data_IF_647409523495
#
_entry.id   IF_647409523495
#
_cell.length_a   1.000
_cell.length_b   1.000
_cell.length_c   1.000
_cell.angle_alpha   90.00
_cell.angle_beta   90.00
_cell.angle_gamma   90.00
#
_symmetry.space_group_name_H-M   'P 1'
#
loop_
_entity.id
_entity.type
_entity.pdbx_description
1 polymer ?
#
# COMPACT_ATOMS: atom_id res chain seq x y z
N UNK A 1 4.47 -33.57 4.52
CA UNK A 1 4.62 -32.74 3.46
C UNK A 1 2.97 -31.72 3.37
N UNK A 2 2.14 -30.72 3.68
CA UNK A 2 0.95 -30.20 4.25
C UNK A 2 0.85 -29.23 2.90
N UNK A 3 0.02 -29.81 1.89
CA UNK A 3 -0.18 -28.88 0.88
C UNK A 3 -2.03 -28.03 0.80
N UNK A 4 -1.53 -27.14 1.02
CA UNK A 4 -2.93 -26.36 1.47
C UNK A 4 -2.90 -25.38 -0.45
N UNK A 5 -4.47 -25.43 -0.41
CA UNK A 5 -5.22 -24.89 -1.44
C UNK A 5 -5.74 -23.48 -1.66
N UNK A 6 -5.34 -22.32 -1.66
CA UNK A 6 -6.17 -21.19 -1.29
C UNK A 6 -6.56 -20.59 -2.67
N UNK A 7 -7.30 -19.61 -2.56
CA UNK A 7 -8.63 -18.85 -3.80
C UNK A 7 -7.83 -17.91 -3.52
N UNK A 8 -7.74 -17.41 -4.90
CA UNK A 8 -6.67 -15.69 -4.87
C UNK A 8 -7.64 -15.02 -6.12
N UNK A 9 -7.83 -13.73 -5.48
CA UNK A 9 -8.71 -13.12 -6.85
C UNK A 9 -7.71 -12.41 -7.60
N UNK A 10 -7.58 -12.59 -8.98
CA UNK A 10 -6.41 -12.24 -9.69
C UNK A 10 -7.60 -10.87 -10.60
N UNK A 11 -7.23 -9.55 -10.46
CA UNK A 11 -7.36 -8.44 -11.17
C UNK A 11 -6.86 -7.34 -12.07
N UNK A 12 -7.25 -7.24 -13.51
CA UNK A 12 -6.36 -6.87 -14.59
C UNK A 12 -7.31 -5.22 -14.48
N UNK A 13 -6.90 -4.11 -14.13
CA UNK A 13 -7.36 -2.24 -14.12
C UNK A 13 -6.71 -2.01 -15.52
N UNK A 14 -7.23 -1.62 -16.80
CA UNK A 14 -6.82 -1.19 -16.89
C UNK A 14 -7.72 -0.01 -17.71
N UNK A 15 -7.16 1.40 -18.41
CA UNK A 15 -7.87 2.54 -18.87
C UNK A 15 -8.06 3.70 -17.92
N UNK A 16 -6.86 3.30 -16.94
CA UNK A 16 -6.20 4.52 -16.07
C UNK A 16 -5.30 5.84 -16.49
N UNK A 17 -6.04 6.29 -16.52
CA UNK A 17 -5.13 7.85 -17.18
C UNK A 17 -3.75 7.49 -16.48
N UNK A 18 -2.37 7.68 -17.10
CA UNK A 18 -1.20 7.75 -16.90
C UNK A 18 -0.53 6.39 -16.16
N UNK A 19 -1.72 5.21 -16.15
CA UNK A 19 -1.14 3.98 -16.16
C UNK A 19 -0.81 3.02 -17.25
N UNK A 20 -0.07 2.12 -17.02
CA UNK A 20 0.30 1.09 -17.88
C UNK A 20 -1.18 0.23 -17.20
N UNK A 21 -1.48 -1.35 -17.78
CA UNK A 21 -2.37 -1.98 -16.78
C UNK A 21 -1.78 -2.51 -15.78
N UNK A 22 -2.90 -2.07 -14.50
CA UNK A 22 -2.14 -2.72 -13.14
C UNK A 22 -3.06 -4.03 -12.55
N UNK A 23 -1.99 -4.95 -12.97
CA UNK A 23 -2.05 -6.51 -12.70
C UNK A 23 -2.14 -6.56 -10.63
N UNK A 24 -3.52 -6.94 -10.23
CA UNK A 24 -3.80 -6.72 -8.81
C UNK A 24 -3.80 -8.29 -8.63
N UNK A 25 -2.90 -9.42 -7.62
CA UNK A 25 -3.47 -10.29 -7.10
C UNK A 25 -3.55 -9.85 -5.55
N UNK A 26 -4.94 -10.92 -4.78
CA UNK A 26 -5.16 -10.34 -3.59
C UNK A 26 -5.76 -12.11 -3.45
N UNK A 27 -4.47 -12.55 -2.49
CA UNK A 27 -4.80 -13.57 -1.85
C UNK A 27 -5.35 -13.34 -0.17
N UNK A 28 -6.60 -13.90 0.47
CA UNK A 28 -6.97 -13.71 1.30
C UNK A 28 -7.22 -14.86 2.00
N UNK A 29 -6.06 -15.12 3.08
CA UNK A 29 -6.10 -16.68 3.51
C UNK A 29 -7.01 -17.00 4.64
N UNK A 30 -7.90 -16.21 5.03
CA UNK A 30 -9.26 -15.76 5.74
C UNK A 30 -8.42 -15.39 7.08
N UNK A 31 -9.22 -15.81 8.56
CA UNK A 31 -8.87 -15.42 9.77
C UNK A 31 -8.14 -13.85 10.11
N UNK A 32 -8.07 -13.36 9.33
CA UNK A 32 -7.88 -11.93 9.00
C UNK A 32 -6.00 -11.57 8.65
N UNK A 33 -5.65 -12.63 7.67
CA UNK A 33 -4.78 -12.64 7.03
C UNK A 33 -4.56 -12.80 5.58
N UNK A 34 -4.08 -12.10 4.97
CA UNK A 34 -3.87 -11.46 3.64
C UNK A 34 -2.87 -10.85 2.87
N UNK A 35 -2.61 -11.31 1.76
CA UNK A 35 -1.31 -10.46 0.81
C UNK A 35 -1.98 -10.23 -0.74
N UNK A 36 -1.39 -8.77 -0.74
CA UNK A 36 -1.34 -8.03 -2.12
C UNK A 36 -0.32 -8.24 -3.00
N UNK A 37 -0.12 -8.71 -3.89
CA UNK A 37 0.91 -7.91 -4.80
C UNK A 37 0.26 -6.77 -5.82
N UNK A 38 0.58 -5.64 -6.39
CA UNK A 38 -0.01 -4.93 -7.22
C UNK A 38 1.72 -5.04 -8.27
N UNK A 39 1.46 -5.11 -9.45
CA UNK A 39 2.26 -5.03 -10.79
C UNK A 39 1.69 -3.97 -11.63
N UNK A 40 2.80 -3.23 -12.06
CA UNK A 40 2.44 -2.00 -12.97
C UNK A 40 3.58 -2.42 -14.03
N UNK A 41 3.53 -2.19 -15.36
CA UNK A 41 4.55 -2.79 -16.42
C UNK A 41 5.46 -3.77 -16.05
N UNK A 42 7.04 -3.25 -15.25
CA UNK A 42 7.86 -3.95 -15.15
C UNK A 42 8.34 -4.36 -12.79
N UNK A 43 7.72 -3.45 -12.67
CA UNK A 43 7.43 -3.10 -11.26
C UNK A 43 6.61 -3.85 -10.62
N UNK A 44 6.99 -4.75 -9.22
CA UNK A 44 5.90 -5.20 -8.50
C UNK A 44 6.14 -5.18 -6.73
N UNK A 45 4.96 -4.81 -6.56
CA UNK A 45 4.91 -4.60 -4.91
C UNK A 45 4.22 -5.10 -4.28
N UNK A 46 4.70 -5.94 -3.41
CA UNK A 46 4.18 -7.06 -2.35
C UNK A 46 4.23 -6.56 -0.93
N UNK A 47 2.96 -6.44 -0.50
CA UNK A 47 2.43 -6.82 0.99
C UNK A 47 2.03 -7.71 1.27
N UNK A 48 1.76 -7.85 3.26
CA UNK A 48 1.23 -9.37 3.93
C UNK A 48 1.20 -8.43 5.05
N UNK A 49 -0.11 -9.38 5.41
CA UNK A 49 -0.47 -9.01 6.93
C UNK A 49 -1.14 -10.17 7.61
N UNK A 50 -0.68 -9.81 8.81
CA UNK A 50 -0.68 -11.51 9.35
C UNK A 50 -2.55 -11.16 10.58
N UNK A 51 -2.84 -9.94 10.47
CA UNK A 51 -3.65 -9.37 11.64
C UNK A 51 -5.01 -8.35 11.08
N UNK A 52 -5.56 -8.18 10.10
CA UNK A 52 -5.87 -7.01 8.92
C UNK A 52 -7.78 -7.02 10.09
N UNK A 53 -8.00 -7.83 10.32
CA UNK A 53 -9.47 -7.44 11.48
C UNK A 53 -10.38 -7.58 10.50
N UNK A 54 -10.30 -7.99 9.87
CA UNK A 54 -11.34 -8.47 8.44
C UNK A 54 -10.91 -8.99 7.31
N UNK A 55 -11.88 -8.90 5.96
CA UNK A 55 -11.39 -9.57 4.69
C UNK A 55 -10.31 -8.71 3.97
N UNK A 56 -9.52 -9.21 3.21
CA UNK A 56 -8.68 -8.38 2.26
C UNK A 56 -9.23 -7.46 1.94
N UNK A 57 -10.44 -7.40 1.15
CA UNK A 57 -11.04 -6.32 0.03
C UNK A 57 -11.22 -5.03 1.24
N UNK A 58 -11.65 -5.86 2.46
CA UNK A 58 -12.53 -4.68 3.42
C UNK A 58 -11.04 -3.56 4.03
N UNK A 59 -10.28 -4.12 4.19
CA UNK A 59 -9.07 -4.02 4.84
C UNK A 59 -8.44 -2.78 3.56
N UNK A 60 -8.18 -3.22 2.65
CA UNK A 60 -7.55 -2.23 1.15
C UNK A 60 -8.71 -0.82 1.42
N UNK A 61 -9.83 -1.22 1.09
CA UNK A 61 -10.73 -0.05 0.93
C UNK A 61 -10.78 1.08 2.37
N UNK A 62 -10.31 0.40 3.18
CA UNK A 62 -10.61 1.43 5.04
C UNK A 62 -9.05 2.04 5.19
N UNK A 63 -7.97 1.11 4.90
CA UNK A 63 -6.66 1.66 5.26
C UNK A 63 -6.19 2.98 4.32
N UNK A 64 -5.60 3.79 5.00
CA UNK A 64 -4.59 4.74 4.20
C UNK A 64 -3.64 4.51 3.57
N UNK A 65 -3.67 4.65 2.32
CA UNK A 65 -2.66 5.50 1.22
C UNK A 65 -1.24 5.31 2.04
N UNK A 66 -1.00 6.15 2.71
CA UNK A 66 0.08 6.35 3.55
C UNK A 66 0.64 5.22 4.30
N UNK A 67 0.05 4.06 4.78
CA UNK A 67 0.26 3.18 5.47
C UNK A 67 0.32 1.69 3.99
N UNK A 68 -0.38 1.91 3.29
CA UNK A 68 -0.49 0.86 2.35
C UNK A 68 0.94 0.85 1.78
N UNK A 69 1.51 2.07 1.31
CA UNK A 69 2.70 2.98 0.31
C UNK A 69 3.49 2.27 1.10
N UNK A 70 3.93 2.75 2.88
CA UNK A 70 4.43 2.49 3.63
C UNK A 70 5.09 0.46 3.94
N UNK A 71 3.70 -0.03 3.42
CA UNK A 71 4.11 -1.70 3.75
C UNK A 71 4.58 -2.26 2.17
N UNK A 72 3.92 -1.60 0.83
CA UNK A 72 4.25 -2.13 -0.20
C UNK A 72 5.48 -1.34 -1.17
N UNK A 73 6.00 0.06 -0.61
CA UNK A 73 7.53 -0.13 -1.31
C UNK A 73 7.77 0.98 -0.06
N UNK A 74 8.51 0.12 0.94
CA UNK A 74 9.31 0.91 2.33
C UNK A 74 10.40 1.60 1.90
N UNK A 75 10.33 2.94 2.24
CA UNK A 75 11.11 3.95 1.79
C UNK A 75 10.90 4.64 1.40
N UNK A 76 9.60 4.36 0.45
CA UNK A 76 9.00 5.49 -0.38
C UNK A 76 8.10 6.86 -0.01
N UNK A 77 8.88 7.68 0.41
CA UNK A 77 8.79 9.22 1.27
C UNK A 77 7.31 9.99 0.37
N UNK A 78 6.49 10.85 0.58
CA UNK A 78 5.40 11.40 0.15
C UNK A 78 6.54 12.69 -0.76
N UNK A 79 7.01 13.38 0.32
CA UNK A 79 8.15 14.51 0.24
C UNK A 79 9.51 13.85 -0.10
N UNK A 80 10.08 14.48 -0.98
CA UNK A 80 11.92 14.12 -1.03
C UNK A 80 12.20 15.77 -1.13
N UNK A 81 13.80 15.34 -1.19
CA UNK A 81 14.66 16.74 -1.38
C UNK A 81 14.87 17.10 -2.71
N UNK A 82 14.43 18.28 -2.90
CA UNK A 82 14.53 19.15 -3.95
C UNK A 82 16.13 19.02 -4.10
N UNK A 83 16.24 18.31 -5.64
CA UNK A 83 17.72 17.98 -6.23
C UNK A 83 18.01 19.42 -7.29
N UNK A 84 17.16 19.53 -7.80
CA UNK A 84 16.81 19.71 -9.58
C UNK A 84 16.19 21.57 -9.82
N UNK A 85 15.40 21.69 -8.68
CA UNK A 85 14.40 22.69 -9.18
C UNK A 85 14.94 24.43 -9.24
N UNK A 86 14.29 24.99 -9.29
CA UNK A 86 14.80 26.62 -9.79
C UNK A 86 15.44 27.39 -8.16
N UNK A 87 14.20 26.46 -7.19
CA UNK A 87 14.18 26.07 -5.93
C UNK A 87 15.80 25.88 -5.38
N UNK A 88 16.00 24.99 -5.53
CA UNK A 88 17.06 23.88 -5.32
C UNK A 88 18.48 24.84 -5.23
N UNK A 89 17.95 25.44 -6.93
CA UNK A 89 19.60 26.14 -7.60
C UNK A 89 19.45 27.53 -6.63
N UNK A 90 18.36 28.28 -6.26
CA UNK A 90 18.02 29.39 -5.63
C UNK A 90 18.27 29.42 -3.99
N UNK A 91 18.38 28.17 -3.60
CA UNK A 91 19.27 28.12 -2.19
C UNK A 91 20.52 27.75 -2.52
N UNK A 92 20.97 27.01 -3.10
CA UNK A 92 22.70 27.17 -3.55
C UNK A 92 23.39 27.84 -3.68
N UNK A 93 22.65 29.07 -4.47
CA UNK A 93 22.97 30.55 -5.05
C UNK A 93 23.01 31.40 -3.92
N UNK A 94 21.95 31.11 -2.69
CA UNK A 94 21.87 31.92 -1.42
C UNK A 94 23.12 31.63 -0.89
N UNK A 95 23.54 30.22 -0.30
CA UNK A 95 24.42 29.92 0.49
C UNK A 95 25.80 30.54 0.05
N UNK A 96 26.44 30.21 -1.26
CA UNK A 96 27.15 30.84 -2.14
C UNK A 96 27.59 32.04 -1.72
N UNK A 97 26.07 33.31 -2.01
CA UNK A 97 26.32 34.36 -1.70
C UNK A 97 26.51 34.70 0.09
N UNK A 98 26.11 34.09 0.71
CA UNK A 98 26.18 33.78 2.80
C UNK A 98 27.84 33.59 2.46
N UNK A 99 28.11 32.52 2.44
CA UNK A 99 29.81 32.00 2.70
C UNK A 99 30.60 33.21 2.12
N UNK A 100 30.28 33.39 0.59
CA UNK A 100 31.27 34.68 0.27
C UNK A 100 31.02 36.27 1.17
N UNK A 101 30.36 36.74 2.08
CA UNK A 101 29.61 37.55 2.71
C UNK A 101 30.81 37.64 4.13
N UNK A 102 30.42 36.28 4.42
CA UNK A 102 31.48 35.77 5.42
C UNK A 102 33.27 35.70 5.40
N UNK A 103 33.39 35.80 3.99
CA UNK A 103 34.76 35.35 3.91
C UNK A 103 35.23 34.30 3.49
N UNK A 104 34.13 33.34 3.69
CA UNK A 104 35.17 31.79 4.02
C UNK A 104 35.18 31.38 2.27
N UNK A 105 34.71 31.82 0.96
CA UNK A 105 34.54 31.90 -0.35
C UNK A 105 35.19 32.78 -0.77
N UNK A 106 36.67 32.24 -1.78
CA UNK A 106 36.69 33.77 -2.67
C UNK A 106 36.13 33.70 -4.11
N UNK A 107 36.25 34.93 -4.68
CA UNK A 107 35.93 35.78 -5.56
C UNK A 107 36.00 34.58 -6.64
N UNK A 108 36.82 33.77 -6.80
CA UNK A 108 37.49 33.02 -8.00
C UNK A 108 36.25 31.63 -8.22
N UNK A 109 36.30 31.10 -6.26
CA UNK A 109 36.05 29.84 -6.25
C UNK A 109 34.26 30.10 -5.97
N UNK A 110 33.30 31.02 -5.50
CA UNK A 110 32.48 31.41 -5.81
C UNK A 110 31.62 31.14 -6.74
N UNK A 111 32.21 32.49 -7.85
CA UNK A 111 31.79 32.23 -9.52
C UNK A 111 32.25 30.76 -9.94
N UNK A 112 32.63 29.79 -9.57
CA UNK A 112 32.66 28.70 -10.51
C UNK A 112 32.15 27.34 -9.73
N UNK A 113 31.49 27.99 -8.40
CA UNK A 113 30.53 27.28 -7.62
C UNK A 113 28.91 27.51 -8.20
N UNK A 114 28.94 28.74 -8.15
CA UNK A 114 27.64 29.11 -9.17
C UNK A 114 27.72 28.77 -10.90
N UNK A 115 28.44 28.41 -11.55
CA UNK A 115 28.70 27.68 -12.82
C UNK A 115 28.37 26.51 -12.93
N UNK A 116 28.78 26.00 -11.67
CA UNK A 116 29.00 24.35 -11.55
C UNK A 116 27.15 24.13 -10.80
N UNK A 117 26.94 24.85 -10.08
CA UNK A 117 25.38 24.56 -9.85
C UNK A 117 24.23 24.89 -11.10
N UNK A 118 24.42 25.68 -11.94
CA UNK A 118 23.40 26.02 -12.90
C UNK A 118 23.76 24.77 -14.53
N UNK A 119 24.80 24.15 -13.94
CA UNK A 119 25.16 22.67 -14.84
C UNK A 119 24.25 21.32 -14.27
N UNK A 120 24.37 21.50 -12.87
CA UNK A 120 24.11 20.24 -11.79
C UNK A 120 23.23 19.50 -12.24
N UNK A 121 22.99 18.21 -12.75
CA UNK A 121 21.76 17.43 -12.88
C UNK A 121 20.96 17.35 -11.27
N UNK A 122 21.81 17.38 -10.41
CA UNK A 122 21.51 16.47 -9.03
C UNK A 122 22.70 17.55 -8.11
N UNK A 123 21.85 19.00 -7.44
CA UNK A 123 22.89 19.82 -6.71
C UNK A 123 22.94 19.17 -5.42
N UNK A 124 22.21 18.29 -4.73
CA UNK A 124 22.39 17.47 -3.68
C UNK A 124 23.03 17.08 -3.22
N UNK A 125 23.55 15.75 -4.35
CA UNK A 125 24.80 14.68 -4.47
C UNK A 125 25.95 15.62 -5.06
N UNK A 126 26.22 16.60 -5.67
CA UNK A 126 27.10 17.68 -5.42
C UNK A 126 27.66 18.33 -4.89
N UNK A 127 26.95 18.40 -3.97
CA UNK A 127 26.63 19.41 -2.55
C UNK A 127 27.56 18.60 -1.28
N UNK A 128 27.11 17.32 -1.78
CA UNK A 128 27.19 16.37 -0.25
C UNK A 128 28.28 15.23 -0.69
N UNK A 129 28.09 14.90 -2.27
CA UNK A 129 29.08 13.65 -1.94
C UNK A 129 30.52 14.24 -2.35
N UNK A 130 31.59 13.97 -1.66
CA UNK A 130 32.83 13.92 -1.84
C UNK A 130 33.68 13.28 -2.88
N UNK A 131 32.74 12.72 -3.66
CA UNK A 131 33.18 11.69 -4.44
C UNK A 131 33.05 12.35 -6.16
N UNK A 132 32.19 13.20 -5.70
CA UNK A 132 31.54 13.78 -7.41
C UNK A 132 32.80 14.78 -8.12
N UNK A 133 33.95 15.06 -6.91
CA UNK A 133 34.96 16.00 -7.31
C UNK A 133 34.36 17.20 -7.64
N UNK A 134 33.52 17.90 -7.45
CA UNK A 134 32.45 19.13 -7.72
C UNK A 134 33.13 19.59 -6.45
N UNK A 135 33.42 21.17 -7.14
CA UNK A 135 33.73 22.28 -6.15
C UNK A 135 32.60 22.76 -4.81
N UNK A 136 31.23 22.32 -5.22
CA UNK A 136 30.13 22.05 -4.95
C UNK A 136 29.87 21.35 -3.39
N UNK A 137 31.00 20.05 -3.62
CA UNK A 137 31.28 19.61 -2.09
C UNK A 137 31.98 20.53 -0.67
N UNK A 138 32.42 22.08 -1.19
CA UNK A 138 33.31 22.55 -0.16
C UNK A 138 32.07 23.84 0.29
N UNK A 139 30.48 23.37 -0.32
CA UNK A 139 29.87 24.66 0.03
C UNK A 139 29.43 24.11 1.64
N UNK A 140 29.41 23.19 2.44
CA UNK A 140 28.32 23.08 3.09
C UNK A 140 29.68 22.45 4.55
N UNK A 141 30.78 22.60 4.34
CA UNK A 141 32.07 22.24 5.10
C UNK A 141 31.65 20.75 5.94
N UNK A 142 31.28 20.75 7.07
CA UNK A 142 31.79 19.49 8.14
C UNK A 142 30.26 18.88 7.90
N UNK A 143 29.01 19.49 7.68
CA UNK A 143 27.66 18.82 7.76
C UNK A 143 26.53 18.61 6.66
N UNK A 144 27.33 18.56 5.09
CA UNK A 144 26.39 19.04 3.95
C UNK A 144 25.02 17.93 4.25
N UNK A 145 25.01 17.05 4.73
CA UNK A 145 23.77 15.69 4.83
C UNK A 145 22.61 16.47 5.80
N UNK A 146 23.33 17.14 7.01
CA UNK A 146 22.25 17.82 7.78
C UNK A 146 21.86 19.17 7.48
N UNK A 147 21.70 19.27 6.79
CA UNK A 147 21.01 20.69 5.74
C UNK A 147 19.76 20.64 5.47
N UNK A 148 18.96 21.42 6.00
CA UNK A 148 17.35 21.48 5.41
C UNK A 148 17.23 21.98 3.76
N UNK A 149 17.64 21.06 3.30
CA UNK A 149 17.25 21.22 2.02
C UNK A 149 15.42 21.30 1.71
N UNK A 150 15.24 22.33 0.13
CA UNK A 150 14.17 23.16 -0.15
C UNK A 150 13.01 21.38 -0.52
N UNK A 151 12.32 20.90 0.19
CA UNK A 151 11.32 20.13 -0.53
C UNK A 151 10.20 19.56 -1.33
N UNK A 152 10.47 18.80 -2.18
CA UNK A 152 8.96 18.73 -3.39
C UNK A 152 8.40 17.41 -2.50
N UNK A 153 7.41 17.51 -3.77
CA UNK A 153 6.02 16.46 -3.60
C UNK A 153 6.94 15.14 -4.36
N UNK A 154 6.97 14.09 -3.96
CA UNK A 154 7.85 12.74 -5.16
C UNK A 154 6.91 12.66 -5.49
N UNK A 155 7.11 12.47 -6.76
CA UNK A 155 6.32 12.06 -8.08
C UNK A 155 5.94 10.63 -7.99
N UNK A 156 7.09 9.82 -7.39
CA UNK A 156 6.95 8.38 -7.64
C UNK A 156 6.08 8.11 -6.66
N UNK A 157 5.79 8.78 -5.52
CA UNK A 157 4.82 8.59 -4.20
C UNK A 157 3.55 8.92 -4.62
N UNK A 158 3.30 9.80 -5.33
CA UNK A 158 1.58 10.59 -6.02
C UNK A 158 1.71 9.46 -6.84
N UNK A 159 2.29 8.77 -7.90
CA UNK A 159 2.33 7.57 -8.74
C UNK A 159 1.76 6.16 -8.17
N UNK A 160 2.03 6.20 -6.90
CA UNK A 160 1.42 4.95 -6.14
C UNK A 160 0.40 4.72 -5.56
N UNK A 161 0.25 6.54 -5.05
CA UNK A 161 -1.37 6.57 -4.49
C UNK A 161 -2.27 6.92 -5.85
N UNK A 162 -1.62 6.99 -6.86
CA UNK A 162 -2.67 7.34 -7.48
C UNK A 162 -3.18 6.02 -8.01
N UNK A 163 -2.22 4.68 -8.26
CA UNK A 163 -2.39 3.24 -8.74
C UNK A 163 -3.43 2.53 -7.70
N UNK A 164 -2.86 2.93 -6.01
CA UNK A 164 -3.86 2.12 -5.18
C UNK A 164 -5.24 3.12 -5.11
N UNK A 165 -5.59 4.68 -5.70
CA UNK A 165 -6.63 4.39 -5.55
C UNK A 165 -7.59 3.79 -6.89
N UNK A 166 -6.77 4.08 -8.00
CA UNK A 166 -7.11 3.00 -9.20
C UNK A 166 -7.71 1.48 -8.50
N UNK A 167 -6.83 0.98 -7.75
CA UNK A 167 -7.09 -0.05 -7.07
C UNK A 167 -8.61 -0.46 -6.02
N UNK A 168 -8.58 0.36 -5.64
CA UNK A 168 -9.67 0.89 -4.51
C UNK A 168 -11.06 0.99 -5.09
N UNK A 169 -11.01 1.61 -6.55
CA UNK A 169 -12.51 2.14 -7.28
C UNK A 169 -12.30 1.04 -8.13
N UNK A 170 -11.61 -0.21 -8.55
CA UNK A 170 -11.84 -1.57 -9.15
C UNK A 170 -12.48 -2.25 -8.40
N UNK A 171 -12.02 -2.09 -6.70
CA UNK A 171 -12.40 -3.30 -6.02
C UNK A 171 -14.19 -2.64 -5.71
N UNK A 172 -14.31 -1.18 -5.46
CA UNK A 172 -15.54 -0.77 -5.49
C UNK A 172 -16.56 -0.85 -6.32
N UNK A 173 -16.21 -1.46 -7.75
CA UNK A 173 -16.85 -1.88 -9.02
C UNK A 173 -17.65 -3.19 -9.05
N UNK A 174 -16.79 -3.94 -8.64
CA UNK A 174 -16.65 -5.61 -8.55
C UNK A 174 -17.84 -5.89 -7.84
N UNK A 175 -18.97 -6.51 -8.56
CA UNK A 175 -20.25 -7.19 -7.46
C UNK A 175 -19.51 -8.22 -6.24
N UNK A 176 -20.31 -7.75 -5.73
CA UNK A 176 -20.18 -8.62 -4.08
C UNK A 176 -20.19 -10.45 -4.01
N UNK A 177 -20.84 -10.57 -5.41
CA UNK A 177 -20.73 -12.20 -5.51
C UNK A 177 -19.59 -12.74 -6.66
N UNK A 178 -18.57 -12.02 -7.08
CA UNK A 178 -16.96 -12.04 -7.45
C UNK A 178 -16.06 -12.09 -6.21
N UNK A 179 -16.53 -10.95 -5.32
CA UNK A 179 -15.49 -11.10 -3.94
C UNK A 179 -15.78 -12.36 -2.67
N UNK A 180 -17.33 -12.82 -2.59
CA UNK A 180 -17.26 -13.56 -2.17
C UNK A 180 -16.29 -15.05 -1.93
N UNK A 181 -15.66 -15.48 -2.75
CA UNK A 181 -14.71 -16.29 -2.58
C UNK A 181 -13.73 -16.48 -1.97
N UNK A 182 -12.98 -14.68 -1.43
CA UNK A 182 -12.62 -14.28 -0.45
C UNK A 182 -12.62 -14.03 0.85
N UNK A 183 -14.08 -13.58 0.71
CA UNK A 183 -15.29 -13.70 2.29
C UNK A 183 -14.77 -15.43 2.71
N UNK A 184 -14.06 -16.09 3.45
CA UNK A 184 -14.24 -17.21 3.92
C UNK A 184 -14.72 -16.57 5.74
N UNK A 185 -15.97 -16.92 5.54
CA UNK A 185 -17.12 -16.76 6.44
C UNK A 185 -16.21 -17.05 7.80
N UNK A 186 -15.89 -16.14 8.73
CA UNK A 186 -15.80 -16.33 9.85
C UNK A 186 -16.85 -17.44 10.43
N UNK A 187 -16.68 -18.29 11.38
CA UNK A 187 -17.09 -19.19 12.49
C UNK A 187 -18.72 -18.61 12.52
N UNK A 188 -18.55 -17.42 13.01
CA UNK A 188 -19.49 -16.95 13.30
C UNK A 188 -20.85 -16.39 12.32
N UNK A 189 -19.60 -16.31 10.77
CA UNK A 189 -20.67 -15.95 9.81
C UNK A 189 -21.58 -17.28 9.26
N UNK A 190 -20.91 -18.17 9.21
CA UNK A 190 -21.80 -19.48 8.72
C UNK A 190 -22.72 -19.66 10.13
N UNK A 191 -22.53 -19.81 11.20
CA UNK A 191 -23.83 -19.68 12.00
C UNK A 191 -24.95 -19.04 11.95
N UNK A 192 -24.81 -17.43 11.58
CA UNK A 192 -25.53 -16.78 11.66
C UNK A 192 -27.00 -17.08 9.80
N UNK A 193 -25.66 -17.58 8.66
CA UNK A 193 -26.44 -18.39 7.58
C UNK A 193 -27.18 -19.72 8.16
N UNK A 194 -26.70 -20.37 8.50
CA UNK A 194 -27.27 -21.07 9.12
C UNK A 194 -28.35 -21.29 10.11
N UNK A 195 -28.82 -20.09 11.24
CA UNK A 195 -30.12 -19.89 12.03
C UNK A 195 -31.02 -18.67 10.69
N UNK A 196 -30.37 -18.57 9.76
CA UNK A 196 -31.52 -17.98 8.73
C UNK A 196 -32.33 -18.80 7.51
N UNK A 197 -31.30 -20.06 7.38
CA UNK A 197 -31.84 -21.02 6.63
C UNK A 197 -32.98 -21.92 7.41
N UNK A 198 -32.25 -22.29 8.32
CA UNK A 198 -33.16 -23.03 9.43
C UNK A 198 -34.15 -22.12 10.24
N UNK A 199 -34.12 -21.04 9.97
CA UNK A 199 -35.77 -20.89 10.25
C UNK A 199 -36.45 -20.36 9.35
N UNK A 200 -36.30 -20.48 8.10
CA UNK A 200 -36.90 -20.49 7.03
C UNK A 200 -37.71 -21.96 6.56
N UNK A 201 -36.84 -22.89 7.10
CA UNK A 201 -37.09 -24.23 6.72
C UNK A 201 -38.43 -24.48 8.11
N UNK A 202 -37.90 -24.28 9.15
CA UNK A 202 -38.90 -24.57 9.98
C UNK A 202 -40.21 -23.60 10.85
N UNK A 203 -39.93 -22.24 9.77
CA UNK A 203 -41.42 -21.55 9.21
C UNK A 203 -41.14 -20.47 10.52
N UNK A 204 -40.30 -20.39 11.08
CA UNK A 204 -39.86 -19.37 12.28
C UNK A 204 -39.85 -18.06 12.03
N UNK A 205 -40.35 -17.13 12.13
CA UNK A 205 -40.30 -15.67 11.11
C UNK A 205 -39.23 -15.16 13.31
N UNK A 206 -38.07 -15.00 12.57
CA UNK A 206 -37.25 -14.42 13.89
C UNK A 206 -37.11 -13.16 13.71
N UNK A 207 -38.22 -12.27 14.67
CA UNK A 207 -38.10 -10.84 14.15
C UNK A 207 -36.20 -10.16 14.70
N UNK A 208 -35.61 -9.76 14.17
CA UNK A 208 -34.22 -9.24 14.50
C UNK A 208 -34.07 -8.51 15.26
N UNK A 209 -34.19 -8.78 16.82
CA UNK A 209 -33.83 -7.68 17.82
C UNK A 209 -32.93 -8.96 18.75
N UNK A 210 -31.49 -8.48 19.19
CA UNK A 210 -30.38 -9.01 19.06
C UNK A 210 -30.32 -9.37 20.35
N UNK A 211 -30.07 -10.70 21.22
CA UNK A 211 -30.24 -11.30 22.37
C UNK A 211 -29.06 -12.41 21.87
N UNK A 212 -27.97 -12.55 22.69
CA UNK A 212 -27.31 -13.88 23.07
C UNK A 212 -28.03 -14.60 23.73
N UNK A 213 -28.12 -16.16 22.42
CA UNK A 213 -28.68 -17.12 22.88
C UNK A 213 -27.58 -18.51 23.30
N UNK A 214 -27.26 -18.40 24.46
CA UNK A 214 -26.45 -20.14 24.87
C UNK A 214 -27.59 -20.80 24.91
N UNK A 215 -27.61 -22.19 24.41
CA UNK A 215 -28.87 -22.97 24.19
C UNK A 215 -27.69 -23.78 23.51
N UNK A 216 -27.13 -25.21 24.49
CA UNK A 216 -26.47 -26.02 23.84
C UNK A 216 -27.21 -27.32 22.88
N UNK A 217 -28.38 -26.94 22.65
CA UNK A 217 -29.01 -27.57 21.60
C UNK A 217 -28.52 -26.99 20.18
N UNK A 218 -28.40 -25.70 19.83
CA UNK A 218 -27.88 -25.29 18.94
C UNK A 218 -26.59 -26.33 18.40
N UNK A 219 -25.69 -26.09 19.26
CA UNK A 219 -24.50 -26.84 19.29
C UNK A 219 -24.42 -28.29 18.64
N UNK A 220 -25.08 -28.64 18.95
CA UNK A 220 -25.45 -30.46 18.76
C UNK A 220 -26.06 -30.38 17.27
N UNK A 221 -26.93 -29.47 17.04
CA UNK A 221 -27.73 -29.56 15.75
C UNK A 221 -26.78 -28.74 14.58
N UNK A 222 -25.91 -28.09 14.91
CA UNK A 222 -24.70 -27.43 13.82
C UNK A 222 -23.78 -28.34 14.00
N UNK A 223 -23.11 -29.53 14.93
CA UNK A 223 -21.76 -30.42 14.31
C UNK A 223 -23.19 -31.83 13.89
N UNK A 224 -24.34 -32.13 14.14
CA UNK A 224 -24.95 -33.29 13.34
C UNK A 224 -24.57 -32.68 11.98
N UNK A 225 -25.20 -31.05 11.50
CA UNK A 225 -25.60 -30.48 10.29
C UNK A 225 -24.16 -30.88 9.68
N UNK A 226 -22.94 -30.05 10.31
CA UNK A 226 -21.33 -30.56 9.75
C UNK A 226 -21.51 -31.95 8.96
N UNK A 227 -21.99 -32.48 10.29
CA UNK A 227 -21.30 -33.93 10.06
C UNK A 227 -22.06 -34.58 8.62
N UNK A 228 -23.67 -34.31 8.35
CA UNK A 228 -24.12 -34.26 7.24
C UNK A 228 -23.61 -34.07 5.98
N UNK A 229 -23.24 -32.87 6.07
CA UNK A 229 -22.55 -32.32 4.72
C UNK A 229 -21.09 -32.82 4.40
N UNK A 230 -20.48 -33.28 5.29
CA UNK A 230 -19.32 -34.22 5.30
C UNK A 230 -19.57 -35.66 4.44
N UNK A 231 -20.52 -35.97 4.59
CA UNK A 231 -20.74 -37.14 4.07
C UNK A 231 -21.63 -37.03 2.71
N UNK A 232 -22.17 -36.09 2.18
CA UNK A 232 -22.69 -35.65 1.09
C UNK A 232 -21.82 -35.67 -0.41
N UNK A 233 -20.51 -35.97 -0.08
CA UNK A 233 -20.00 -36.08 -1.17
C UNK A 233 -19.75 -37.59 -1.75
N UNK A 234 -20.63 -38.47 -1.20
CA UNK A 234 -20.29 -39.63 -2.14
C UNK A 234 -21.71 -40.53 -2.49
N UNK A 235 -22.49 -39.69 -3.01
CA UNK A 235 -23.97 -40.25 -4.06
C UNK A 235 -23.56 -39.84 -5.45
N UNK A 236 -23.37 -40.90 -5.80
CA UNK A 236 -23.08 -41.03 -7.17
C UNK A 236 -24.44 -40.88 -7.83
N UNK A 237 -24.56 -39.59 -8.94
CA UNK A 237 -25.42 -38.98 -9.78
C UNK A 237 -26.72 -40.30 -10.06
#
# INVERSE_FOLDING_TARGET
MNVEVNNSLRLTVTDVARHDPILVNLDDYGSGRGRVTVTEFSDSWTASWGAMGGSLVDFLTRVDNDYLIGCLAPGLHPVVDDTSSEAALRFVKNEILTRRREGVLSGALARQMRTDAERSSDLRSDCCDYWSGSCLSQLFCDAPHAVDWPVVTNPLYSRMESRLNAVRKALESIPTELLTPLVKTSPDAVRNEFESEYAIEAGLVVAHIGYRYESIETEKAFKAWCHAKKYCHHLPK
#
